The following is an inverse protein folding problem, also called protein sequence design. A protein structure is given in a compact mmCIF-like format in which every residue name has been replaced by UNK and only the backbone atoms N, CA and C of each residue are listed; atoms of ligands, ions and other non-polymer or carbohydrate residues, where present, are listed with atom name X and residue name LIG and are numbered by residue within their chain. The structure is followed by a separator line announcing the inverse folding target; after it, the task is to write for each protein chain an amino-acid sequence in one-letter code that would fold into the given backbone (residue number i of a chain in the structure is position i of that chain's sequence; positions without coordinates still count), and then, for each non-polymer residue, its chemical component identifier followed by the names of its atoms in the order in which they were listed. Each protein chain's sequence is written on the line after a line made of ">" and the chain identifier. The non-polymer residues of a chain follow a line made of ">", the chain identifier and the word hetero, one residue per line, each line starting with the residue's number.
data_IF_683611585337
#
_entry.id   IF_683611585337
#
_cell.length_a   1.000
_cell.length_b   1.000
_cell.length_c   1.000
_cell.angle_alpha   90.00
_cell.angle_beta   90.00
_cell.angle_gamma   90.00
#
_symmetry.space_group_name_H-M   'P 1'
#
loop_
_entity.id
_entity.type
_entity.pdbx_description
1 polymer ?
#
# COMPACT_ATOMS: atom_id res chain seq x y z
N UNK A 1 -1.83 -3.44 -12.97
CA UNK A 1 -0.58 -3.44 -13.22
C UNK A 1 -0.36 -1.95 -13.73
N UNK A 2 0.34 -1.18 -13.38
CA UNK A 2 0.61 0.06 -13.02
C UNK A 2 2.09 0.61 -13.94
N UNK A 3 2.11 1.52 -14.89
CA UNK A 3 3.30 1.80 -15.30
C UNK A 3 3.52 3.35 -14.66
N UNK A 4 4.75 3.66 -14.08
CA UNK A 4 4.86 5.26 -13.51
C UNK A 4 6.14 5.92 -13.96
N UNK A 5 5.56 6.97 -14.57
CA UNK A 5 6.90 7.90 -15.03
C UNK A 5 6.91 9.05 -14.56
N UNK A 6 7.30 9.29 -13.58
CA UNK A 6 8.12 10.50 -12.53
C UNK A 6 8.68 11.49 -13.77
N UNK A 7 8.21 12.55 -14.25
CA UNK A 7 9.11 13.38 -14.91
C UNK A 7 9.99 14.32 -14.05
N UNK A 8 11.47 15.00 -14.52
CA UNK A 8 11.98 15.89 -13.43
C UNK A 8 11.21 16.82 -13.19
N UNK A 9 11.20 17.47 -11.56
CA UNK A 9 10.53 18.30 -10.70
C UNK A 9 11.90 19.43 -10.63
N UNK A 10 11.60 21.00 -11.12
CA UNK A 10 12.21 21.69 -10.38
C UNK A 10 12.04 22.44 -9.29
N UNK A 11 11.33 22.11 -8.07
CA UNK A 11 10.78 22.19 -7.11
C UNK A 11 10.70 20.63 -6.61
N UNK A 12 11.02 19.76 -6.54
CA UNK A 12 10.73 18.64 -5.52
C UNK A 12 9.73 18.57 -4.54
N UNK A 13 10.70 19.87 -3.78
CA UNK A 13 10.08 19.17 -1.93
C UNK A 13 8.22 20.10 -2.12
N UNK A 14 7.79 20.65 -3.10
CA UNK A 14 6.71 21.24 -3.16
C UNK A 14 5.55 20.29 -3.86
N UNK A 15 6.31 19.01 -4.11
CA UNK A 15 5.25 18.19 -4.88
C UNK A 15 5.44 16.98 -4.41
N UNK A 16 4.64 15.88 -4.41
CA UNK A 16 4.41 14.41 -4.96
C UNK A 16 4.36 13.75 -6.53
N UNK A 17 5.33 12.53 -6.75
CA UNK A 17 4.87 12.23 -7.92
C UNK A 17 3.78 11.14 -7.52
N UNK A 18 3.42 10.33 -6.30
CA UNK A 18 2.18 9.53 -5.59
C UNK A 18 2.30 10.16 -4.60
N UNK A 19 1.01 10.36 -4.24
CA UNK A 19 0.68 10.94 -2.77
C UNK A 19 0.88 9.91 -1.97
N UNK A 20 0.94 10.19 -0.30
CA UNK A 20 1.31 8.87 0.20
C UNK A 20 -0.13 7.99 0.50
N UNK A 21 0.08 6.77 0.71
CA UNK A 21 -1.20 5.83 0.35
C UNK A 21 -0.77 4.71 0.89
N UNK A 22 -1.92 3.33 1.44
CA UNK A 22 -1.32 2.45 1.67
C UNK A 22 -2.21 1.53 0.08
N UNK A 23 -1.83 0.34 -0.20
CA UNK A 23 -2.53 -0.62 -1.51
C UNK A 23 -3.84 -1.48 -1.21
N UNK A 24 -4.50 -1.28 -1.71
CA UNK A 24 -6.25 -1.60 -1.29
C UNK A 24 -5.96 -3.15 -1.89
N UNK A 25 -4.90 -3.39 -2.46
CA UNK A 25 -4.95 -5.04 -3.07
C UNK A 25 -3.94 -6.04 -1.79
N UNK A 26 -4.27 -7.38 -2.05
CA UNK A 26 -3.06 -8.41 -1.38
C UNK A 26 -1.86 -7.86 -1.30
N UNK A 27 -0.91 -7.82 -2.31
CA UNK A 27 0.26 -8.07 -2.69
C UNK A 27 0.71 -6.80 -3.84
N UNK A 28 1.71 -6.69 -3.72
CA UNK A 28 2.18 -5.88 -4.33
C UNK A 28 3.95 -5.88 -5.13
N UNK A 29 4.16 -6.27 -6.29
CA UNK A 29 5.51 -6.29 -6.58
C UNK A 29 5.97 -5.08 -7.62
N UNK A 30 7.46 -4.56 -6.87
CA UNK A 30 7.27 -3.07 -7.49
C UNK A 30 8.70 -3.34 -8.33
N UNK A 31 9.37 -2.86 -9.52
CA UNK A 31 10.73 -2.88 -9.78
C UNK A 31 10.47 -1.76 -9.89
N UNK A 32 11.65 -1.13 -9.76
CA UNK A 32 12.09 0.00 -9.78
C UNK A 32 12.95 -0.02 -10.50
N UNK A 33 13.53 1.57 -11.21
CA UNK A 33 14.69 1.94 -11.88
C UNK A 33 15.78 2.21 -10.74
N UNK A 34 17.04 1.21 -11.10
CA UNK A 34 17.94 1.06 -10.35
C UNK A 34 18.26 2.39 -10.02
N UNK A 35 18.74 3.28 -10.88
CA UNK A 35 19.49 4.78 -11.02
C UNK A 35 18.93 5.66 -10.28
N UNK A 36 17.24 5.43 -10.13
CA UNK A 36 16.88 6.48 -9.43
C UNK A 36 15.60 6.23 -8.32
N UNK A 37 16.31 6.69 -7.24
CA UNK A 37 15.33 6.39 -5.87
C UNK A 37 14.34 7.50 -5.93
N UNK A 38 13.18 7.04 -4.97
CA UNK A 38 12.34 7.54 -4.94
C UNK A 38 10.59 6.96 -4.25
N UNK A 39 10.91 5.86 -4.12
CA UNK A 39 10.45 5.18 -3.16
C UNK A 39 10.18 5.83 -1.58
N UNK A 40 9.24 5.85 -0.72
CA UNK A 40 9.56 6.18 0.75
C UNK A 40 8.69 5.66 1.81
N UNK A 41 8.81 4.65 2.37
CA UNK A 41 8.09 3.90 3.19
C UNK A 41 8.14 4.46 4.65
N UNK A 42 6.54 4.77 5.07
CA UNK A 42 6.33 4.87 6.76
C UNK A 42 6.75 3.73 7.46
N UNK A 43 8.15 4.70 8.23
CA UNK A 43 8.57 3.68 9.49
C UNK A 43 7.81 3.67 10.83
N UNK A 44 8.20 2.50 11.91
CA UNK A 44 7.71 2.45 12.86
C UNK A 44 7.76 3.65 13.73
N UNK A 45 8.83 4.21 13.76
CA UNK A 45 9.13 6.06 14.50
C UNK A 45 8.59 6.80 13.56
N UNK A 46 6.90 6.79 12.65
CA UNK A 46 6.68 7.75 12.29
C UNK A 46 7.36 8.32 11.52
N UNK A 47 8.11 8.22 10.61
CA UNK A 47 9.19 8.87 10.10
C UNK A 47 9.36 8.03 8.75
N UNK A 48 9.77 9.33 7.32
CA UNK A 48 9.74 8.56 5.85
C UNK A 48 11.10 8.19 5.44
N UNK A 49 10.77 6.47 5.29
CA UNK A 49 12.50 6.36 4.95
C UNK A 49 12.54 5.59 3.46
N UNK A 50 13.75 6.40 3.48
CA UNK A 50 13.73 5.75 1.29
C UNK A 50 14.25 4.09 1.34
N UNK A 51 13.52 3.69 0.08
CA UNK A 51 14.11 2.47 -0.27
C UNK A 51 14.86 2.53 -1.37
N UNK A 52 16.16 1.68 -1.38
CA UNK A 52 17.29 1.89 -2.20
C UNK A 52 16.58 1.37 -3.20
N UNK A 53 17.09 2.09 -4.65
CA UNK A 53 16.83 0.77 -5.21
C UNK A 53 18.07 0.01 -5.60
N UNK A 54 17.91 -1.55 -6.12
CA UNK A 54 18.67 -2.58 -5.82
C UNK A 54 19.01 -2.97 -7.07
N UNK A 55 20.13 -2.86 -8.07
CA UNK A 55 19.83 -3.76 -9.54
C UNK A 55 19.30 -5.33 -8.75
N UNK A 56 18.47 -5.99 -10.17
CA UNK A 56 17.67 -7.18 -10.52
C UNK A 56 16.97 -7.70 -8.74
N UNK A 57 16.44 -7.04 -8.12
CA UNK A 57 15.81 -6.50 -7.00
C UNK A 57 14.09 -6.42 -7.21
N UNK A 58 13.56 -6.91 -6.90
CA UNK A 58 11.93 -6.50 -6.68
C UNK A 58 11.66 -6.14 -5.07
N UNK A 59 11.16 -5.00 -5.18
CA UNK A 59 10.28 -4.25 -3.84
C UNK A 59 8.63 -5.02 -3.62
N UNK A 60 8.91 -6.07 -2.48
CA UNK A 60 7.19 -6.70 -2.09
C UNK A 60 6.84 -6.02 -1.33
N UNK A 61 5.71 -5.54 -1.21
CA UNK A 61 4.94 -5.07 -0.22
C UNK A 61 3.50 -5.26 0.41
N UNK A 62 2.99 -5.55 1.23
CA UNK A 62 1.90 -6.03 1.96
C UNK A 62 0.56 -4.76 1.51
N UNK A 63 -0.38 -5.56 1.20
CA UNK A 63 -1.55 -4.48 0.82
C UNK A 63 -2.67 -5.03 2.02
N UNK A 64 -3.58 -4.12 2.49
CA UNK A 64 -4.65 -3.99 2.84
C UNK A 64 -5.23 -5.31 3.33
N UNK A 65 -5.79 -5.86 1.96
CA UNK A 65 -6.57 -7.22 2.09
C UNK A 65 -5.37 -8.21 3.01
N UNK A 66 -4.13 -8.13 3.07
CA UNK A 66 -3.48 -9.38 3.56
C UNK A 66 -3.26 -8.85 5.06
N UNK A 67 -3.29 -7.96 5.05
CA UNK A 67 -3.36 -7.23 6.62
C UNK A 67 -4.46 -7.64 7.29
N UNK A 68 -5.86 -7.24 6.74
CA UNK A 68 -7.16 -8.07 7.32
C UNK A 68 -7.30 -9.41 7.23
N UNK A 69 -6.78 -10.18 6.28
CA UNK A 69 -6.34 -12.01 6.54
C UNK A 69 -5.55 -12.05 7.50
N UNK A 70 -4.57 -11.57 7.79
CA UNK A 70 -3.76 -11.98 8.86
C UNK A 70 -4.21 -11.48 10.15
N UNK A 71 -5.43 -10.84 10.38
CA UNK A 71 -5.19 -10.41 11.43
C UNK A 71 -4.94 -9.49 12.01
N UNK A 72 -4.19 -8.72 11.52
CA UNK A 72 -3.33 -7.43 11.80
C UNK A 72 -1.90 -7.71 12.09
N UNK A 73 -1.59 -9.29 11.85
CA UNK A 73 -0.21 -9.07 12.25
C UNK A 73 1.08 -8.93 10.98
N UNK A 74 0.49 -8.95 9.88
CA UNK A 74 0.82 -8.35 8.25
C UNK A 74 0.41 -6.62 8.61
N UNK A 75 1.41 -5.74 8.36
CA UNK A 75 0.95 -4.26 7.90
C UNK A 75 1.23 -3.86 6.46
N UNK A 76 0.02 -3.23 6.34
CA UNK A 76 0.05 -2.30 4.90
C UNK A 76 0.39 -1.00 5.46
N UNK A 77 1.68 -0.85 4.81
CA UNK A 77 2.19 0.48 5.07
C UNK A 77 2.36 1.49 4.10
N UNK A 78 1.81 2.62 4.84
CA UNK A 78 1.77 4.14 4.05
C UNK A 78 3.22 4.24 3.59
N UNK A 79 3.04 4.37 1.99
CA UNK A 79 3.88 4.82 1.17
C UNK A 79 4.18 5.60 0.23
N UNK A 80 4.88 6.45 -0.75
CA UNK A 80 4.52 7.45 -1.36
C UNK A 80 5.96 7.73 -2.04
N UNK A 81 5.51 7.87 -3.27
CA UNK A 81 6.45 8.76 -4.31
C UNK A 81 7.04 10.18 -4.07
N UNK A 82 8.23 10.57 -3.81
CA UNK A 82 8.90 11.66 -4.50
C UNK A 82 9.31 11.90 -5.63
N UNK A 83 9.53 12.92 -6.31
CA UNK A 83 10.33 13.13 -7.19
C UNK A 83 11.53 14.20 -7.23
N UNK A 84 12.14 14.21 -8.23
CA UNK A 84 13.73 14.47 -8.25
C UNK A 84 13.88 15.78 -9.65
N UNK A 85 14.46 16.75 -9.11
CA UNK A 85 15.07 18.02 -9.81
C UNK A 85 16.32 17.27 -11.03
N UNK A 86 16.63 16.12 -10.72
CA UNK A 86 18.20 16.01 -11.45
C UNK A 86 17.93 14.97 -12.42
N UNK A 87 16.45 13.60 -12.05
CA UNK A 87 16.44 13.09 -13.08
C UNK A 87 14.92 11.98 -13.25
N UNK A 88 14.35 11.88 -14.01
CA UNK A 88 13.28 11.01 -14.00
C UNK A 88 13.14 9.75 -13.47
N UNK A 89 11.81 9.28 -12.81
CA UNK A 89 11.90 7.81 -12.89
C UNK A 89 10.98 6.92 -13.48
N UNK A 90 10.94 5.48 -13.56
CA UNK A 90 10.18 5.04 -14.04
C UNK A 90 9.89 3.69 -13.05
N UNK A 91 9.11 3.27 -12.59
CA UNK A 91 8.18 2.06 -12.17
C UNK A 91 7.22 1.31 -12.08
N UNK A 92 7.38 0.25 -12.59
CA UNK A 92 6.22 -1.09 -12.38
C UNK A 92 5.66 -1.85 -11.87
N UNK A 93 4.32 -1.47 -11.33
CA UNK A 93 3.93 -2.09 -10.05
C UNK A 93 2.81 -3.16 -10.75
N UNK A 94 2.95 -4.39 -9.97
CA UNK A 94 2.23 -5.55 -10.40
C UNK A 94 1.65 -5.45 -9.29
N UNK A 95 -0.17 -5.44 -9.43
CA UNK A 95 -1.14 -5.66 -8.35
C UNK A 95 -1.41 -7.24 -7.97
N UNK A 96 -1.44 -8.49 -7.22
CA UNK A 96 -2.28 -9.19 -6.72
C UNK A 96 -3.52 -9.10 -5.73
N UNK A 97 -4.47 -8.91 -6.73
CA UNK A 97 -6.11 -8.24 -6.27
C UNK A 97 -6.65 -9.60 -5.81
N UNK A 98 -7.68 -9.52 -4.79
CA UNK A 98 -8.84 -10.75 -4.74
C UNK A 98 -9.15 -10.95 -5.57
N UNK A 99 -10.54 -11.90 -5.71
CA UNK A 99 -11.54 -11.59 -6.44
C UNK A 99 -12.83 -10.75 -5.97
N UNK A 100 -13.41 -10.08 -6.61
CA UNK A 100 -14.64 -8.80 -6.30
C UNK A 100 -15.32 -9.54 -5.62
N UNK A 101 -16.09 -10.36 -5.64
CA UNK A 101 -16.69 -11.24 -4.68
C UNK A 101 -16.08 -12.01 -3.66
N UNK A 102 -14.72 -12.10 -3.68
CA UNK A 102 -13.80 -12.86 -2.02
C UNK A 102 -14.44 -11.99 -1.04
N UNK A 103 -14.66 -12.87 -0.32
CA UNK A 103 -14.93 -12.54 1.25
C UNK A 103 -13.95 -12.50 2.32
N UNK A 104 -13.23 -11.27 2.83
CA UNK A 104 -12.06 -11.01 3.69
C UNK A 104 -11.97 -10.60 5.05
N UNK A 105 -11.45 -11.75 5.58
CA UNK A 105 -12.05 -12.05 6.59
C UNK A 105 -10.93 -12.35 7.78
N UNK A 106 -10.74 -12.55 9.14
CA UNK A 106 -9.59 -13.32 9.37
C UNK A 106 -9.23 -14.50 9.25
N UNK A 107 -8.02 -14.86 8.78
CA UNK A 107 -8.05 -16.10 8.44
C UNK A 107 -8.51 -17.58 9.75
N UNK A 108 -8.65 -18.81 9.34
CA UNK A 108 -8.27 -19.35 10.78
C UNK A 108 -7.70 -19.75 11.71
N UNK A 109 -7.57 -19.82 12.87
CA UNK A 109 -7.02 -19.79 13.85
C UNK A 109 -6.39 -18.37 13.98
N UNK A 110 -6.26 -17.36 13.23
CA UNK A 110 -5.68 -16.31 13.62
C UNK A 110 -6.60 -15.10 14.41
N UNK A 111 -8.25 -15.55 14.95
CA UNK A 111 -8.92 -14.88 15.32
C UNK A 111 -9.81 -15.93 16.45
N UNK A 112 -9.96 -15.73 17.69
CA UNK A 112 -11.03 -16.49 18.28
C UNK A 112 -11.05 -15.40 19.60
N UNK A 113 -10.99 -16.49 20.74
CA UNK A 113 -12.06 -16.04 22.12
C UNK A 113 -10.89 -15.00 23.10
N UNK A 114 -9.87 -15.64 22.45
CA UNK A 114 -8.47 -14.68 23.28
C UNK A 114 -7.95 -13.84 22.22
N UNK A 115 -8.33 -13.20 21.07
CA UNK A 115 -7.75 -12.84 20.45
C UNK A 115 -8.77 -12.57 19.04
N UNK A 116 -9.81 -11.15 19.45
CA UNK A 116 -11.11 -11.00 18.60
C UNK A 116 -10.37 -10.73 17.17
N UNK A 117 -11.03 -11.02 16.21
CA UNK A 117 -11.13 -10.42 14.73
C UNK A 117 -11.29 -8.89 15.31
N UNK A 118 -9.71 -8.70 14.33
CA UNK A 118 -9.49 -7.19 14.68
C UNK A 118 -10.92 -6.35 13.40
N UNK A 119 -11.06 -6.71 12.40
CA UNK A 119 -11.74 -6.37 11.26
C UNK A 119 -13.00 -7.23 10.82
N UNK A 120 -14.23 -7.02 10.61
CA UNK A 120 -15.39 -7.97 10.47
C UNK A 120 -15.00 -7.89 9.25
N UNK A 121 -15.77 -9.09 8.94
CA UNK A 121 -15.88 -9.54 7.62
C UNK A 121 -16.07 -8.61 6.34
N UNK A 122 -16.35 -8.96 5.08
CA UNK A 122 -16.39 -8.01 4.02
C UNK A 122 -15.96 -8.01 2.65
N UNK A 123 -16.51 -7.89 1.68
CA UNK A 123 -16.31 -8.08 0.09
C UNK A 123 -15.20 -7.46 -0.29
N UNK A 124 -14.12 -7.88 -1.46
CA UNK A 124 -13.33 -6.95 -1.84
C UNK A 124 -14.23 -5.87 -2.91
N UNK A 125 -15.51 -6.47 -3.10
CA UNK A 125 -15.97 -5.31 -4.25
C UNK A 125 -16.74 -4.36 -2.82
N UNK A 126 -16.85 -4.41 -1.59
CA UNK A 126 -17.09 -3.05 -1.03
C UNK A 126 -16.41 -2.49 -0.26
N UNK A 127 -14.87 -3.38 -0.37
CA UNK A 127 -13.59 -2.30 0.11
C UNK A 127 -13.37 -1.35 -1.46
N UNK A 128 -13.67 -1.97 -2.72
CA UNK A 128 -13.35 -1.85 -3.63
C UNK A 128 -14.31 -0.38 -4.13
N UNK A 129 -15.06 -0.53 -3.79
CA UNK A 129 -16.11 0.81 -3.59
C UNK A 129 -15.81 1.79 -3.19
N UNK A 130 -15.93 1.81 -1.68
CA UNK A 130 -15.32 2.99 -0.86
C UNK A 130 -13.58 3.38 -1.06
N UNK A 131 -13.23 2.40 -1.42
CA UNK A 131 -11.45 3.18 -2.03
C UNK A 131 -11.99 4.06 -3.29
N UNK A 132 -12.61 4.14 -4.26
CA UNK A 132 -12.94 5.16 -5.56
C UNK A 132 -13.68 6.02 -5.11
N UNK A 133 -14.36 6.17 -3.76
CA UNK A 133 -15.14 7.42 -3.39
C UNK A 133 -14.42 8.28 -2.40
N UNK A 134 -12.95 8.09 -2.81
CA UNK A 134 -12.02 8.66 -1.66
C UNK A 134 -10.89 9.10 -2.24
N UNK A 135 -10.30 10.38 -1.52
CA UNK A 135 -8.37 10.57 -2.66
C UNK A 135 -7.29 9.49 -1.47
N UNK A 136 -6.38 9.08 -1.94
CA UNK A 136 -5.63 8.36 -1.61
C UNK A 136 -4.43 8.59 -0.33
N UNK A 137 -5.13 10.14 -0.33
CA UNK A 137 -4.22 10.59 1.03
C UNK A 137 -5.33 10.45 2.42
N UNK A 138 -6.42 10.41 2.28
CA UNK A 138 -7.27 9.90 3.08
C UNK A 138 -7.02 9.08 4.18
N UNK A 139 -7.48 8.80 5.76
CA UNK A 139 -7.15 8.40 6.52
C UNK A 139 -6.84 6.52 5.93
N UNK A 140 -6.35 5.72 6.99
CA UNK A 140 -6.37 4.44 5.72
C UNK A 140 -7.60 3.44 5.67
N UNK A 141 -7.71 3.23 4.92
CA UNK A 141 -9.30 2.65 4.82
C UNK A 141 -10.00 1.61 4.97
N UNK A 142 -8.58 0.73 5.35
CA UNK A 142 -9.28 -0.22 6.05
C UNK A 142 -9.82 -0.07 7.60
N UNK A 143 -9.27 0.98 8.15
CA UNK A 143 -9.90 1.10 10.07
C UNK A 143 -11.29 1.63 9.69
N UNK A 144 -11.86 1.89 8.49
CA UNK A 144 -13.32 1.81 8.10
C UNK A 144 -14.51 0.34 8.39
N UNK A 145 -12.92 -0.45 8.46
CA UNK A 145 -13.56 -2.03 8.76
C UNK A 145 -13.40 -3.06 9.78
N UNK A 146 -12.75 -1.83 10.97
CA UNK A 146 -12.40 -2.53 12.12
C UNK A 146 -14.06 -2.97 12.86
N UNK A 147 -14.06 -3.58 13.57
CA UNK A 147 -14.49 -4.20 14.48
C UNK A 147 -14.61 -2.87 15.51
N UNK A 148 -16.05 -2.40 15.96
CA UNK A 148 -16.11 -1.86 16.94
C UNK A 148 -16.77 -2.50 18.56
N UNK A 149 -15.38 -2.23 19.10
CA UNK A 149 -15.36 -3.07 20.54
C UNK A 149 -16.15 -1.88 21.30
#
# INVERSE_FOLDING_TARGET
>A
MAVNFYPRCPEPELTYGLPAHTDPNALTVLLQDPRAAGLQVLGPSGRWVAVDPRPEALVVNVGDQMQALSNGRYRSVWHRAVVSSERERLSVASFLCPCRSAVIESAEGLAGRHSPAVYRSFTYEEYYRKFWTRNLDQEHLLELFKNNN
#
